data_IF_726999825188
#
_entry.id   IF_726999825188
#
_cell.length_a   1.000
_cell.length_b   1.000
_cell.length_c   1.000
_cell.angle_alpha   90.00
_cell.angle_beta   90.00
_cell.angle_gamma   90.00
#
_symmetry.space_group_name_H-M   'P 1'
#
loop_
_entity.id
_entity.type
_entity.pdbx_description
1 polymer ?
#
# COMPACT_ATOMS: atom_id res chain seq x y z
N UNK A 1 2.06 -20.14 -12.97
CA UNK A 1 2.87 -18.79 -12.32
C UNK A 1 2.48 -17.78 -11.14
N UNK A 2 3.17 -17.76 -10.09
CA UNK A 2 2.58 -16.89 -9.16
C UNK A 2 2.36 -16.05 -9.28
N UNK A 3 2.17 -14.85 -8.10
CA UNK A 3 1.70 -13.87 -8.83
C UNK A 3 3.16 -13.01 -7.99
N UNK A 4 3.08 -11.92 -8.50
CA UNK A 4 4.21 -11.11 -7.80
C UNK A 4 4.06 -10.19 -7.16
N UNK A 5 4.82 -9.90 -6.16
CA UNK A 5 4.36 -8.83 -5.02
C UNK A 5 4.80 -7.39 -5.46
N UNK A 6 3.52 -7.02 -5.29
CA UNK A 6 3.74 -5.29 -5.47
C UNK A 6 4.78 -4.19 -4.87
N UNK A 7 5.36 -3.12 -5.24
CA UNK A 7 6.22 -2.74 -4.23
C UNK A 7 5.45 -2.25 -2.67
N UNK A 8 3.99 -2.00 -2.93
CA UNK A 8 3.16 -1.89 -1.57
C UNK A 8 4.11 -2.98 -0.17
N UNK A 9 4.00 -4.21 -0.54
CA UNK A 9 4.44 -5.38 0.08
C UNK A 9 5.76 -4.97 0.49
N UNK A 10 7.04 -4.61 -0.43
CA UNK A 10 8.31 -4.48 0.08
C UNK A 10 8.56 -3.10 0.90
N UNK A 11 7.84 -2.17 0.58
CA UNK A 11 7.82 -1.13 1.49
C UNK A 11 6.80 -1.26 2.82
N UNK A 12 5.92 -2.13 3.15
CA UNK A 12 5.55 -2.47 4.42
C UNK A 12 6.79 -2.80 4.87
N UNK A 13 7.45 -3.92 4.49
CA UNK A 13 8.26 -4.84 5.40
C UNK A 13 9.65 -3.86 5.18
N UNK A 14 9.62 -2.69 4.99
CA UNK A 14 10.80 -2.28 4.81
C UNK A 14 10.30 -1.33 6.36
N UNK A 15 9.24 -0.62 6.67
CA UNK A 15 9.06 -0.28 7.83
C UNK A 15 8.49 -0.54 9.02
N UNK A 16 8.43 -2.02 8.86
CA UNK A 16 7.87 -3.31 9.76
C UNK A 16 6.49 -3.09 9.74
N UNK A 17 5.69 -3.04 9.09
CA UNK A 17 4.46 -2.39 9.10
C UNK A 17 3.24 -3.61 7.88
N UNK A 18 4.25 -5.08 7.77
CA UNK A 18 3.73 -5.36 7.20
C UNK A 18 2.76 -6.89 8.24
N UNK A 19 2.69 -6.80 9.58
CA UNK A 19 1.80 -7.01 10.49
C UNK A 19 0.31 -6.71 10.15
N UNK A 20 -0.27 -7.51 10.11
CA UNK A 20 -1.90 -6.62 9.79
C UNK A 20 -2.65 -5.76 10.59
N UNK A 21 -2.60 -6.18 12.26
CA UNK A 21 -2.50 -5.08 13.12
C UNK A 21 -1.80 -4.19 13.15
N UNK A 22 -0.53 -3.93 12.98
CA UNK A 22 0.20 -2.83 12.55
C UNK A 22 0.03 -1.65 11.30
N UNK A 23 -0.23 -2.61 10.16
CA UNK A 23 -0.61 -1.97 8.63
C UNK A 23 -2.41 -1.41 9.44
N UNK A 24 -3.59 -1.88 10.01
CA UNK A 24 -4.41 -1.50 10.86
C UNK A 24 -4.25 0.05 11.26
N UNK A 25 -3.24 0.00 12.14
CA UNK A 25 -2.78 0.88 13.29
C UNK A 25 -2.32 2.28 12.11
N UNK A 26 -1.57 1.87 11.56
CA UNK A 26 -0.73 2.90 10.72
C UNK A 26 -1.80 3.49 9.58
N UNK A 27 -2.77 2.64 8.60
CA UNK A 27 -3.36 3.02 8.03
C UNK A 27 -4.62 4.12 8.65
N UNK A 28 -4.71 3.74 9.95
CA UNK A 28 -5.63 4.47 10.88
C UNK A 28 -5.25 6.16 11.09
N UNK A 29 -3.91 5.99 10.97
CA UNK A 29 -3.31 7.33 11.53
C UNK A 29 -3.19 8.34 10.01
N UNK A 30 -2.97 7.73 9.23
CA UNK A 30 -2.63 8.66 7.95
C UNK A 30 -4.34 8.44 7.65
N UNK A 31 -5.35 8.06 7.87
CA UNK A 31 -6.40 8.00 7.44
C UNK A 31 -7.31 9.60 8.33
N UNK A 32 -7.09 9.74 9.43
CA UNK A 32 -6.92 10.70 10.80
C UNK A 32 -6.23 12.25 9.94
N UNK A 33 -5.16 11.93 9.36
CA UNK A 33 -4.29 12.90 8.96
C UNK A 33 -5.34 14.00 7.86
N UNK A 34 -5.93 12.63 6.93
CA UNK A 34 -6.47 13.37 5.35
C UNK A 34 -8.13 13.51 5.94
N UNK A 35 -9.25 12.70 6.74
CA UNK A 35 -10.26 12.91 7.07
C UNK A 35 -10.72 11.82 7.72
N UNK A 36 -11.48 12.17 8.94
CA UNK A 36 -11.66 11.78 10.21
C UNK A 36 -12.45 10.96 9.66
N UNK A 37 -13.25 10.46 9.26
CA UNK A 37 -14.44 10.22 8.39
C UNK A 37 -14.15 8.85 7.54
N UNK A 38 -12.38 8.75 7.40
CA UNK A 38 -11.91 7.54 6.63
C UNK A 38 -11.49 6.57 7.56
N UNK A 39 -11.60 6.99 8.74
CA UNK A 39 -10.88 6.39 10.32
C UNK A 39 -11.73 5.20 10.26
N UNK A 40 -11.05 3.70 10.66
CA UNK A 40 -11.65 2.56 10.71
C UNK A 40 -12.20 2.04 9.31
N UNK A 41 -11.67 2.87 8.11
CA UNK A 41 -11.86 2.16 6.85
C UNK A 41 -11.06 1.47 6.43
N UNK A 42 -10.19 0.72 7.17
CA UNK A 42 -8.67 0.20 6.58
C UNK A 42 -9.46 -1.37 6.59
N UNK A 43 -8.55 -1.88 5.26
CA UNK A 43 -8.95 -3.53 4.48
C UNK A 43 -9.03 -4.74 5.19
N UNK A 44 -9.82 -5.62 5.03
CA UNK A 44 -9.85 -6.85 5.65
C UNK A 44 -8.20 -7.40 5.39
N UNK A 45 -8.37 -8.24 6.14
CA UNK A 45 -6.84 -9.11 6.30
C UNK A 45 -6.71 -9.62 4.99
N UNK A 46 -7.61 -10.50 4.29
CA UNK A 46 -8.34 -10.58 3.45
C UNK A 46 -7.74 -10.08 1.86
N UNK A 47 -7.95 -9.09 2.02
CA UNK A 47 -8.18 -7.93 0.99
C UNK A 47 -6.48 -6.96 1.24
N UNK A 48 -6.39 -7.25 2.30
CA UNK A 48 -4.50 -6.66 2.12
C UNK A 48 -4.01 -7.67 1.60
N UNK A 49 -4.13 -9.08 2.10
CA UNK A 49 -3.09 -10.14 1.36
C UNK A 49 -3.21 -10.25 -0.48
N UNK A 50 -4.66 -9.81 -0.74
CA UNK A 50 -4.74 -9.59 -2.16
C UNK A 50 -3.76 -8.75 -3.22
N UNK A 51 -4.01 -7.41 -2.30
CA UNK A 51 -3.56 -6.33 -1.98
C UNK A 51 -1.96 -6.44 -2.70
N UNK A 52 -1.60 -7.09 -1.46
CA UNK A 52 0.12 -7.21 -0.99
C UNK A 52 0.93 -8.09 -2.28
N UNK A 53 0.10 -8.94 -2.68
CA UNK A 53 0.67 -10.63 -3.87
C UNK A 53 0.31 -9.77 -5.27
N UNK A 54 -0.53 -8.69 -5.27
CA UNK A 54 -0.72 -8.22 -6.82
C UNK A 54 -1.79 -9.17 -7.74
N UNK A 55 -3.13 -9.22 -6.57
CA UNK A 55 -4.03 -10.47 -7.06
C UNK A 55 -5.32 -9.08 -7.28
N UNK A 56 -4.71 -7.90 -7.65
CA UNK A 56 -5.87 -7.20 -8.20
C UNK A 56 -5.29 -6.60 -9.43
N UNK A 57 -7.09 -6.68 -9.88
CA UNK A 57 -7.01 -6.03 -11.48
C UNK A 57 -6.89 -4.80 -11.58
N UNK A 58 -6.89 -3.86 -10.50
CA UNK A 58 -7.42 -1.99 -10.49
C UNK A 58 -7.15 -1.86 -9.28
N UNK A 59 -6.67 -0.16 -9.37
CA UNK A 59 -6.76 -0.12 -8.28
C UNK A 59 -8.04 -0.03 -7.37
N UNK A 60 -7.49 -0.16 -5.76
CA UNK A 60 -8.59 0.14 -4.93
C UNK A 60 -9.42 1.27 -4.91
N UNK A 61 -10.79 1.49 -4.25
CA UNK A 61 -11.31 2.23 -4.26
C UNK A 61 -10.68 3.71 -4.03
N UNK A 62 -10.92 4.88 -4.62
CA UNK A 62 -9.88 6.28 -4.36
C UNK A 62 -9.48 6.55 -2.78
N UNK A 63 -10.73 6.17 -1.97
CA UNK A 63 -10.43 6.58 -0.28
C UNK A 63 -9.12 5.66 -0.18
N UNK A 64 -9.00 4.12 -0.41
CA UNK A 64 -8.02 3.51 0.02
C UNK A 64 -6.55 4.22 -0.65
N UNK A 65 -6.68 4.65 -1.80
CA UNK A 65 -5.49 5.02 -2.84
C UNK A 65 -5.04 6.21 -1.79
N UNK A 66 -5.84 7.06 -1.58
CA UNK A 66 -5.59 8.41 -0.73
C UNK A 66 -4.88 8.13 0.54
N UNK A 67 -5.48 7.43 1.14
CA UNK A 67 -5.02 6.88 2.50
C UNK A 67 -3.12 6.30 2.44
N UNK A 68 -3.89 4.95 1.40
CA UNK A 68 -2.15 4.89 1.12
C UNK A 68 -0.66 5.42 0.82
N UNK A 69 -1.49 6.56 0.07
CA UNK A 69 -0.73 7.81 -0.57
C UNK A 69 0.32 8.13 0.20
N UNK A 70 -0.78 8.78 1.79
CA UNK A 70 -0.43 9.06 3.01
C UNK A 70 0.52 8.72 3.64
N UNK A 71 0.54 7.37 3.77
CA UNK A 71 1.45 6.33 4.29
C UNK A 71 2.87 6.39 3.89
N UNK A 72 2.79 6.54 2.24
CA UNK A 72 3.69 6.74 1.48
C UNK A 72 4.10 7.60 0.91
N UNK A 73 4.45 9.06 1.64
CA UNK A 73 4.96 10.04 0.53
C UNK A 73 5.78 10.11 -0.12
N UNK A 74 5.65 10.50 -1.43
CA UNK A 74 6.47 10.56 -2.27
C UNK A 74 5.92 9.25 -3.51
N UNK A 75 4.69 8.28 -3.13
CA UNK A 75 4.81 7.60 -4.22
C UNK A 75 3.26 7.54 -4.38
N UNK A 76 2.64 7.41 -5.81
CA UNK A 76 1.60 6.89 -5.81
C UNK A 76 0.93 6.21 -5.59
N UNK A 77 -0.62 5.73 -5.67
CA UNK A 77 -1.42 4.02 -5.82
C UNK A 77 -0.42 3.77 -6.62
N UNK A 78 -0.97 4.28 -7.97
CA UNK A 78 0.15 3.52 -9.15
C UNK A 78 1.04 2.62 -8.82
N UNK A 79 1.66 3.39 -8.53
CA UNK A 79 3.62 3.24 -7.89
C UNK A 79 3.56 2.11 -7.17
N UNK A 80 2.65 1.98 -6.09
CA UNK A 80 2.55 1.20 -4.73
C UNK A 80 1.89 -0.57 -5.33
N UNK A 81 0.74 -0.31 -6.09
CA UNK A 81 0.27 -1.59 -6.52
C UNK A 81 1.53 -2.03 -8.56
N UNK A 82 2.16 -1.35 -8.68
CA UNK A 82 2.95 -1.35 -9.51
C UNK A 82 3.68 -3.16 -8.98
N UNK A 83 3.86 -4.04 -10.04
CA UNK A 83 4.86 -5.19 -9.56
C UNK A 83 5.82 -4.71 -9.03
N UNK A 84 6.78 -5.42 -8.27
CA UNK A 84 8.43 -5.70 -7.52
C UNK A 84 9.16 -5.89 -8.75
N UNK A 85 9.13 -5.86 -9.72
CA UNK A 85 10.22 -6.85 -10.96
C UNK A 85 11.10 -7.35 -10.58
N UNK A 86 12.11 -8.07 -9.85
CA UNK A 86 13.32 -8.48 -9.96
C UNK A 86 13.53 -7.97 -8.12
N UNK A 87 12.67 -7.33 -7.79
CA UNK A 87 12.44 -7.66 -6.13
C UNK A 87 13.41 -5.97 -5.91
N UNK A 88 13.64 -4.90 -6.57
CA UNK A 88 14.48 -4.25 -6.75
C UNK A 88 13.62 -2.54 -7.09
N UNK A 89 13.53 -2.29 -5.67
CA UNK A 89 12.67 -1.32 -5.69
C UNK A 89 12.82 0.16 -6.03
N UNK A 90 12.70 1.11 -7.16
CA UNK A 90 13.04 2.50 -7.40
C UNK A 90 12.61 3.44 -6.80
N UNK A 91 12.96 4.18 -6.40
CA UNK A 91 12.19 5.68 -5.77
C UNK A 91 11.92 6.41 -6.84
N UNK A 92 10.42 6.62 -6.53
CA UNK A 92 9.70 7.89 -7.29
C UNK A 92 10.75 9.08 -7.52
N UNK A 93 11.30 9.29 -8.51
CA UNK A 93 12.28 10.35 -9.13
C UNK A 93 13.45 9.86 -9.34
N UNK A 94 14.02 8.51 -8.76
CA UNK A 94 15.00 7.84 -9.44
C UNK A 94 14.96 7.85 -10.87
N UNK A 95 14.61 8.56 -11.55
CA UNK A 95 14.50 7.98 -13.16
C UNK A 95 16.32 8.72 -13.75
N UNK A 96 16.62 8.09 -14.30
CA UNK A 96 17.52 7.97 -14.76
C UNK A 96 18.44 8.27 -16.61
#
# INVERSE_FOLDING_TARGET
MSEQPVMLKILLRDKHWQNYSTFCTEYDKAARRIDPDLAGRYPSRAQLHRWINGAVRSLPYADHCRVLEEMFPGWTAEQLFHPSAGGRPMAPGTAV
#
